data_IF_580816872941
#
_entry.id   IF_580816872941
#
_cell.length_a   1.000
_cell.length_b   1.000
_cell.length_c   1.000
_cell.angle_alpha   90.00
_cell.angle_beta   90.00
_cell.angle_gamma   90.00
#
_symmetry.space_group_name_H-M   'P 1'
#
loop_
_entity.id
_entity.type
_entity.pdbx_description
1 polymer ?
#
# COMPACT_ATOMS: atom_id res chain seq x y z
N UNK A 1 11.86 -15.72 -0.68
CA UNK A 1 12.19 -17.32 -0.61
C UNK A 1 12.22 -17.69 1.10
N UNK A 2 13.56 -16.88 1.43
CA UNK A 2 13.97 -17.55 3.24
C UNK A 2 12.85 -16.77 4.15
N UNK A 3 12.58 -15.93 4.06
CA UNK A 3 11.79 -15.01 4.38
C UNK A 3 10.40 -15.49 4.82
N UNK A 4 9.57 -15.90 4.08
CA UNK A 4 8.56 -16.63 3.71
C UNK A 4 8.95 -18.22 4.46
N UNK A 5 10.02 -18.91 4.32
CA UNK A 5 9.95 -20.05 4.98
C UNK A 5 9.95 -20.02 6.58
N UNK A 6 10.86 -19.05 6.92
CA UNK A 6 10.76 -18.83 8.22
C UNK A 6 10.06 -18.54 9.09
N UNK A 7 9.04 -17.53 8.48
CA UNK A 7 7.61 -17.12 8.84
C UNK A 7 6.62 -18.18 9.27
N UNK A 8 6.57 -19.19 8.34
CA UNK A 8 6.24 -20.39 8.54
C UNK A 8 6.19 -20.93 9.70
N UNK A 9 7.79 -21.30 9.78
CA UNK A 9 7.91 -22.18 10.76
C UNK A 9 7.92 -21.54 12.33
N UNK A 10 7.68 -19.97 12.30
CA UNK A 10 7.40 -19.46 13.74
C UNK A 10 5.97 -19.52 13.88
N UNK A 11 5.13 -19.21 12.49
CA UNK A 11 3.73 -19.42 12.68
C UNK A 11 3.22 -20.78 13.04
N UNK A 12 3.84 -21.34 12.54
CA UNK A 12 3.61 -22.84 12.65
C UNK A 12 3.82 -23.22 14.55
N UNK A 13 5.06 -23.12 14.83
CA UNK A 13 5.67 -23.35 16.13
C UNK A 13 4.40 -22.78 17.08
N UNK A 14 4.47 -21.19 16.68
CA UNK A 14 3.52 -20.48 17.67
C UNK A 14 2.24 -21.45 17.64
N UNK A 15 1.46 -21.69 16.77
CA UNK A 15 0.28 -22.32 16.68
C UNK A 15 -0.20 -23.73 17.43
N UNK A 16 1.15 -24.53 17.23
CA UNK A 16 1.11 -25.64 17.77
C UNK A 16 1.14 -25.28 19.33
N UNK A 17 2.36 -24.14 19.61
CA UNK A 17 1.97 -24.13 21.24
C UNK A 17 0.78 -23.54 22.18
N UNK A 18 0.36 -22.59 21.12
CA UNK A 18 -1.23 -22.33 21.56
C UNK A 18 -2.21 -23.54 21.34
N UNK A 19 -2.50 -24.28 20.59
CA UNK A 19 -2.86 -25.56 20.96
C UNK A 19 -2.62 -26.44 21.62
N UNK A 20 -1.44 -26.96 22.53
CA UNK A 20 -1.05 -27.41 24.05
C UNK A 20 -1.65 -26.68 24.97
N UNK A 21 -1.40 -25.32 24.82
CA UNK A 21 -1.59 -24.78 25.99
C UNK A 21 -3.10 -24.98 26.23
N UNK A 22 -3.95 -24.59 25.15
CA UNK A 22 -5.78 -24.77 25.12
C UNK A 22 -6.23 -26.15 25.44
N UNK A 23 -6.31 -25.99 26.79
CA UNK A 23 -7.27 -27.61 27.03
C UNK A 23 -8.88 -27.90 26.26
N UNK A 24 -9.00 -27.08 25.20
CA UNK A 24 -10.26 -27.29 24.39
C UNK A 24 -10.43 -26.75 22.96
N UNK A 25 -10.32 -27.86 21.85
CA UNK A 25 -9.98 -27.41 20.34
C UNK A 25 -11.24 -26.15 19.90
N UNK A 26 -12.11 -26.40 20.33
CA UNK A 26 -13.45 -25.56 20.16
C UNK A 26 -13.06 -24.01 20.92
N UNK A 27 -12.39 -23.25 21.78
CA UNK A 27 -12.06 -22.34 22.35
C UNK A 27 -11.13 -21.94 21.54
N UNK A 28 -10.33 -22.87 20.75
CA UNK A 28 -8.97 -22.37 19.58
C UNK A 28 -9.31 -21.52 18.48
N UNK A 29 -10.42 -22.63 17.63
CA UNK A 29 -11.56 -22.13 16.87
C UNK A 29 -12.03 -20.87 17.04
N UNK A 30 -12.92 -20.64 17.97
CA UNK A 30 -13.41 -19.89 17.92
C UNK A 30 -12.89 -18.32 18.53
N UNK A 31 -11.64 -18.40 19.16
CA UNK A 31 -10.18 -17.59 19.24
C UNK A 31 -9.47 -17.23 17.81
N UNK A 32 -9.67 -18.11 17.03
CA UNK A 32 -9.08 -18.09 15.78
C UNK A 32 -10.18 -17.09 14.43
N UNK A 33 -11.48 -17.34 14.52
CA UNK A 33 -12.28 -16.88 13.75
C UNK A 33 -12.82 -15.20 14.98
N UNK A 34 -12.76 -14.82 16.04
CA UNK A 34 -12.72 -13.95 16.50
C UNK A 34 -11.60 -12.67 16.24
N UNK A 35 -10.50 -13.27 16.04
CA UNK A 35 -9.36 -12.32 15.94
C UNK A 35 -9.65 -12.37 14.15
N UNK A 36 -9.85 -12.66 13.10
CA UNK A 36 -10.21 -12.67 11.82
C UNK A 36 -11.06 -11.35 12.21
N UNK A 37 -12.41 -11.61 12.53
CA UNK A 37 -13.08 -10.75 12.42
C UNK A 37 -13.08 -9.36 13.15
N UNK A 38 -12.11 -9.15 14.00
CA UNK A 38 -11.41 -8.56 14.71
C UNK A 38 -10.15 -7.48 14.16
N UNK A 39 -9.72 -8.09 13.76
CA UNK A 39 -8.60 -7.95 13.06
C UNK A 39 -8.33 -7.39 11.26
N UNK A 40 -8.54 -8.62 10.61
CA UNK A 40 -8.74 -9.11 8.83
C UNK A 40 -10.05 -8.40 8.46
N UNK A 41 -10.91 -8.51 8.88
CA UNK A 41 -12.56 -8.04 8.46
C UNK A 41 -12.04 -6.33 8.22
N UNK A 42 -12.18 -5.68 8.94
CA UNK A 42 -11.56 -4.24 9.39
C UNK A 42 -10.75 -3.33 8.54
N UNK A 43 -9.63 -4.70 7.95
CA UNK A 43 -8.70 -4.08 7.32
C UNK A 43 -8.86 -4.54 5.88
N UNK A 44 -9.44 -5.31 5.21
CA UNK A 44 -10.24 -6.01 3.95
C UNK A 44 -11.06 -5.09 3.52
N UNK A 45 -12.22 -4.23 4.66
CA UNK A 45 -13.48 -3.07 4.27
C UNK A 45 -11.96 -1.95 3.55
N UNK A 46 -11.35 -1.69 4.75
CA UNK A 46 -10.74 -0.60 4.28
C UNK A 46 -10.21 -0.20 3.07
N UNK A 47 -8.95 -1.29 2.51
CA UNK A 47 -8.80 -1.45 1.43
C UNK A 47 -9.73 -1.77 0.19
N UNK A 48 -10.68 -1.88 0.17
CA UNK A 48 -11.87 -2.59 -0.74
C UNK A 48 -12.78 -1.16 -1.08
N UNK A 49 -13.22 -0.45 0.16
CA UNK A 49 -14.30 0.60 0.63
C UNK A 49 -13.11 2.12 0.21
N UNK A 50 -11.96 1.85 0.45
CA UNK A 50 -11.37 3.86 1.13
C UNK A 50 -10.44 3.77 -0.10
N UNK A 51 -10.18 4.54 -0.58
CA UNK A 51 -8.98 4.84 -1.17
C UNK A 51 -8.20 6.09 -0.42
N UNK A 52 -7.13 5.83 -0.78
CA UNK A 52 -6.44 5.99 0.70
C UNK A 52 -5.36 5.65 1.18
N UNK A 53 -6.35 4.75 1.57
CA UNK A 53 -5.52 3.90 3.24
C UNK A 53 -4.06 3.43 2.75
N UNK A 54 -2.82 3.20 4.11
CA UNK A 54 -1.80 3.53 3.52
C UNK A 54 -1.72 2.11 4.94
N UNK A 55 -0.12 1.67 5.01
CA UNK A 55 0.63 0.54 5.63
C UNK A 55 0.52 1.17 6.92
N UNK A 56 0.52 2.70 7.71
CA UNK A 56 0.37 3.08 8.76
C UNK A 56 -0.76 3.27 9.62
N UNK A 57 -1.86 3.21 8.43
CA UNK A 57 -3.29 3.04 9.05
C UNK A 57 -3.25 1.70 9.28
N UNK A 58 -2.86 0.65 8.72
CA UNK A 58 -3.14 -0.41 8.95
C UNK A 58 -2.34 -0.92 9.56
N UNK A 59 -1.03 -0.91 10.11
CA UNK A 59 -0.63 -1.13 11.54
C UNK A 59 -1.32 -0.81 12.70
N UNK A 60 -1.61 0.57 12.42
CA UNK A 60 -2.18 1.24 13.87
C UNK A 60 -4.01 0.59 14.36
N UNK A 61 -3.86 0.51 13.18
CA UNK A 61 -5.93 -0.45 13.09
C UNK A 61 -5.22 -2.05 13.38
N UNK A 62 -4.53 -2.88 13.05
CA UNK A 62 -4.09 -3.75 13.84
C UNK A 62 -3.81 -3.75 15.53
N UNK A 63 -3.05 -2.76 15.88
CA UNK A 63 -2.13 -2.72 17.34
C UNK A 63 -3.67 -2.37 18.43
N UNK A 64 -4.43 -1.33 17.60
CA UNK A 64 -5.62 -0.87 18.57
C UNK A 64 -6.75 -2.23 18.59
N UNK A 65 -6.91 -2.93 17.55
CA UNK A 65 -7.97 -3.80 17.67
C UNK A 65 -7.64 -4.92 18.20
N UNK A 66 -6.27 -5.40 18.23
CA UNK A 66 -5.72 -6.52 19.25
C UNK A 66 -5.69 -5.94 20.22
N UNK A 67 -4.99 -4.60 21.09
CA UNK A 67 -4.94 -4.28 22.18
C UNK A 67 -6.30 -4.50 23.06
N UNK A 68 -7.85 -3.95 22.16
CA UNK A 68 -8.88 -3.49 22.77
C UNK A 68 -9.46 -5.35 22.98
N UNK A 69 -9.05 -6.13 22.07
CA UNK A 69 -9.73 -7.38 21.81
C UNK A 69 -8.86 -8.10 23.01
N UNK A 70 -8.01 -8.05 22.98
CA UNK A 70 -6.52 -8.81 23.87
C UNK A 70 -7.31 -8.49 25.57
N UNK A 71 -7.52 -6.97 25.71
CA UNK A 71 -7.91 -6.17 27.34
C UNK A 71 -9.46 -6.54 27.30
N UNK A 72 -10.10 -7.08 26.52
CA UNK A 72 -11.49 -7.21 27.24
C UNK A 72 -11.16 -8.62 27.79
N UNK A 73 -10.00 -9.09 27.80
CA UNK A 73 -9.75 -10.82 28.60
C UNK A 73 -10.28 -11.60 27.22
N UNK A 74 -9.57 -13.35 27.86
CA UNK A 74 -9.69 -14.22 27.11
C UNK A 74 -10.09 -15.81 27.82
N UNK A 75 -10.96 -15.82 27.87
CA UNK A 75 -11.69 -17.23 29.22
C UNK A 75 -10.75 -18.17 28.28
N UNK A 76 -10.81 -18.30 26.77
CA UNK A 76 -9.86 -19.78 26.76
C UNK A 76 -8.51 -19.98 26.72
N UNK A 77 -7.82 -19.08 26.57
CA UNK A 77 -6.66 -18.42 27.19
C UNK A 77 -6.10 -18.52 28.46
N UNK A 78 -7.49 -18.08 29.62
CA UNK A 78 -7.12 -18.06 31.01
C UNK A 78 -6.57 -16.45 30.97
N UNK A 79 -6.74 -15.68 29.90
CA UNK A 79 -6.42 -14.23 30.44
C UNK A 79 -7.34 -13.71 30.94
N UNK A 80 -6.93 -13.01 32.28
CA UNK A 80 -8.02 -12.04 32.78
C UNK A 80 -7.95 -10.57 32.15
N UNK A 81 -9.21 -9.79 32.18
CA UNK A 81 -9.37 -8.28 31.32
C UNK A 81 -8.59 -7.53 32.03
N UNK A 82 -7.89 -6.85 31.02
CA UNK A 82 -7.04 -5.54 31.90
C UNK A 82 -8.07 -4.58 31.77
N UNK A 83 -9.37 -4.33 30.70
CA UNK A 83 -9.97 -3.51 30.12
C UNK A 83 -11.71 -3.84 30.61
N UNK A 84 -12.13 -3.07 31.42
CA UNK A 84 -13.46 -3.18 32.31
C UNK A 84 -14.15 -2.46 31.33
N UNK A 85 -15.03 -3.07 30.30
CA UNK A 85 -16.17 -2.46 29.91
C UNK A 85 -17.47 -2.33 30.83
N UNK A 86 -18.27 -1.50 30.71
CA UNK A 86 -19.74 -1.14 31.13
C UNK A 86 -20.28 -2.46 30.71
N UNK A 87 -20.48 -3.29 31.83
CA UNK A 87 -22.02 -4.35 31.76
C UNK A 87 -20.43 -5.74 32.34
N UNK A 88 -19.71 -5.29 32.78
CA UNK A 88 -19.06 -6.64 33.24
C UNK A 88 -19.73 -7.63 34.63
N UNK A 89 -19.78 -8.43 34.49
CA UNK A 89 -20.57 -9.15 35.90
C UNK A 89 -19.58 -10.80 36.43
N UNK A 90 -19.39 -10.54 37.57
CA UNK A 90 -18.05 -12.27 37.89
C UNK A 90 -19.91 -13.49 37.76
N UNK A 91 -18.99 -13.97 36.98
CA UNK A 91 -20.08 -15.13 37.37
C UNK A 91 -18.91 -16.47 38.06
N UNK A 92 -19.61 -17.18 38.77
CA UNK A 92 -19.12 -18.18 39.65
C UNK A 92 -20.20 -19.57 38.72
N UNK A 93 -18.64 -20.15 38.52
CA UNK A 93 -18.88 -21.80 37.64
C UNK A 93 -18.22 -22.50 38.75
N UNK A 94 -19.62 -23.40 39.24
CA UNK A 94 -19.28 -24.75 40.52
C UNK A 94 -18.71 -25.78 39.35
N UNK A 95 -17.60 -26.71 39.86
CA UNK A 95 -16.89 -27.65 39.31
C UNK A 95 -18.22 -28.81 39.53
N UNK A 96 -18.53 -29.40 39.30
CA UNK A 96 -19.91 -30.72 39.72
C UNK A 96 -18.99 -31.78 40.03
N UNK A 97 -17.49 -31.50 39.59
CA UNK A 97 -16.83 -33.09 40.43
C UNK A 97 -15.62 -32.71 41.27
N UNK A 98 -15.36 -31.59 41.71
CA UNK A 98 -14.49 -30.91 42.69
C UNK A 98 -15.43 -30.83 43.84
N UNK A 99 -16.06 -29.98 43.08
CA UNK A 99 -17.49 -28.69 44.27
C UNK A 99 -16.47 -27.37 44.15
N UNK A 100 -14.92 -27.28 43.51
CA UNK A 100 -14.19 -25.85 43.46
C UNK A 100 -15.19 -24.84 42.81
N UNK A 101 -15.10 -23.76 43.60
CA UNK A 101 -15.83 -22.24 43.08
C UNK A 101 -14.65 -22.03 41.95
N UNK A 102 -14.86 -21.46 40.91
CA UNK A 102 -14.09 -20.81 39.47
C UNK A 102 -14.75 -19.64 39.67
N UNK A 103 -14.34 -18.27 39.84
CA UNK A 103 -14.73 -16.97 39.61
C UNK A 103 -14.21 -16.90 38.24
N UNK A 104 -14.93 -16.41 37.49
CA UNK A 104 -14.65 -15.74 36.16
C UNK A 104 -15.19 -14.45 35.78
N UNK A 105 -14.77 -13.47 35.24
CA UNK A 105 -15.22 -12.00 34.77
C UNK A 105 -16.05 -12.65 33.32
N UNK A 106 -17.68 -12.29 33.12
CA UNK A 106 -17.84 -12.15 32.11
C UNK A 106 -18.26 -10.79 31.69
N UNK A 107 -17.91 -10.62 30.45
CA UNK A 107 -18.15 -9.32 29.82
C UNK A 107 -19.65 -8.96 28.87
N UNK A 108 -20.50 -8.53 29.33
CA UNK A 108 -21.94 -8.41 28.67
C UNK A 108 -22.14 -7.24 27.61
N UNK A 109 -21.27 -6.68 27.17
CA UNK A 109 -21.06 -5.40 26.03
C UNK A 109 -20.13 -6.13 25.20
N UNK A 110 -20.72 -5.90 23.89
CA UNK A 110 -20.64 -6.33 22.68
C UNK A 110 -19.05 -5.56 22.71
N UNK A 111 -18.22 -6.12 23.13
CA UNK A 111 -16.66 -5.37 23.14
C UNK A 111 -15.73 -6.24 21.78
N UNK A 112 -16.48 -7.03 21.41
CA UNK A 112 -15.88 -7.58 20.21
C UNK A 112 -16.24 -6.70 19.19
N UNK A 113 -17.32 -6.37 18.20
CA UNK A 113 -17.83 -5.50 17.55
C UNK A 113 -17.62 -4.20 17.75
N UNK A 114 -17.19 -3.80 19.14
CA UNK A 114 -16.44 -2.22 19.53
C UNK A 114 -14.89 -2.64 18.85
N UNK A 115 -14.56 -3.24 19.64
CA UNK A 115 -13.00 -3.42 18.77
C UNK A 115 -12.78 -3.65 17.02
N UNK A 116 -13.76 -4.02 16.57
CA UNK A 116 -13.70 -4.61 15.27
C UNK A 116 -13.63 -2.39 14.50
N UNK A 117 -14.80 -2.12 14.86
CA UNK A 117 -15.44 -0.93 15.46
C UNK A 117 -13.93 0.02 15.16
N UNK A 118 -13.32 -0.32 16.02
CA UNK A 118 -12.04 0.89 16.75
C UNK A 118 -11.05 0.58 15.82
N UNK A 119 -10.89 -0.65 15.46
CA UNK A 119 -9.63 -1.07 14.42
C UNK A 119 -10.28 -0.44 13.09
N UNK A 120 -11.11 -0.70 12.37
CA UNK A 120 -11.75 0.21 11.21
C UNK A 120 -11.21 1.73 11.20
N UNK A 121 -11.81 2.35 12.41
CA UNK A 121 -11.58 4.03 12.61
C UNK A 121 -10.16 4.05 12.27
N UNK A 122 -9.60 3.42 13.33
CA UNK A 122 -7.96 3.64 13.77
C UNK A 122 -7.31 3.70 12.25
N UNK A 123 -7.54 2.70 11.37
CA UNK A 123 -7.04 2.83 9.92
C UNK A 123 -7.44 3.89 9.13
N UNK A 124 -8.61 4.02 9.10
CA UNK A 124 -8.99 5.02 8.49
C UNK A 124 -8.37 6.78 9.15
N UNK A 125 -8.87 6.70 10.47
CA UNK A 125 -8.09 8.48 10.68
C UNK A 125 -6.50 7.96 10.67
N UNK A 126 -6.09 7.59 11.40
CA UNK A 126 -3.95 7.07 11.34
C UNK A 126 -3.74 7.20 9.72
N UNK A 127 -4.58 6.35 8.65
CA UNK A 127 -3.78 6.28 7.42
C UNK A 127 -4.22 7.82 6.79
N UNK A 128 -5.25 8.57 6.88
CA UNK A 128 -5.34 9.75 6.30
C UNK A 128 -4.42 11.49 7.29
N UNK A 129 -4.38 10.40 8.48
CA UNK A 129 -3.31 11.77 9.56
C UNK A 129 -2.24 11.67 9.11
N UNK A 130 -1.48 10.09 8.27
CA UNK A 130 0.42 10.13 8.05
C UNK A 130 -0.06 10.62 6.82
N UNK A 131 -1.22 10.46 5.88
CA UNK A 131 -1.17 11.26 4.61
C UNK A 131 -1.18 13.05 4.82
N UNK A 132 -2.16 13.67 5.57
CA UNK A 132 -2.16 14.88 5.94
C UNK A 132 -0.39 15.18 6.47
N UNK A 133 0.28 14.50 7.20
CA UNK A 133 0.90 14.79 7.78
C UNK A 133 2.74 14.78 7.20
N UNK A 134 2.40 13.91 5.70
CA UNK A 134 3.43 13.91 4.63
C UNK A 134 3.47 15.20 4.04
N UNK A 135 1.74 15.61 3.64
CA UNK A 135 1.67 16.42 2.65
C UNK A 135 1.79 17.75 2.75
N UNK A 136 1.57 18.16 4.17
CA UNK A 136 2.20 19.23 4.92
C UNK A 136 2.98 19.56 5.31
N UNK A 137 4.09 18.57 4.97
CA UNK A 137 5.71 18.87 5.36
C UNK A 137 5.80 18.68 6.29
N UNK A 138 5.43 18.49 7.63
CA UNK A 138 5.45 18.57 9.19
C UNK A 138 6.33 17.36 8.94
N UNK A 139 6.40 16.50 8.72
CA UNK A 139 7.40 15.15 8.33
C UNK A 139 8.18 15.06 7.51
N UNK A 140 8.99 15.14 7.66
CA UNK A 140 10.05 14.77 5.99
C UNK A 140 10.41 13.29 5.98
N UNK A 141 10.25 13.56 4.56
CA UNK A 141 10.13 12.36 3.71
C UNK A 141 11.02 10.88 3.99
N UNK A 142 12.22 11.80 4.99
CA UNK A 142 13.27 10.99 5.25
C UNK A 142 12.98 9.96 6.51
N UNK A 143 11.43 9.87 7.25
CA UNK A 143 10.69 9.28 8.37
C UNK A 143 9.57 8.48 7.48
N UNK A 144 9.81 8.56 6.29
CA UNK A 144 8.39 7.30 6.27
C UNK A 144 9.49 6.25 5.83
N UNK A 145 9.96 5.54 7.21
CA UNK A 145 10.33 3.88 7.30
C UNK A 145 10.18 2.73 6.18
N UNK A 146 8.56 3.02 5.96
CA UNK A 146 7.81 1.98 5.31
C UNK A 146 7.65 2.01 4.00
N UNK A 147 7.58 3.98 3.44
CA UNK A 147 7.79 3.87 1.92
C UNK A 147 5.95 3.89 1.46
N UNK A 148 4.86 3.77 2.26
CA UNK A 148 4.14 3.83 1.80
C UNK A 148 3.16 5.06 1.55
N UNK A 149 3.50 6.32 2.15
CA UNK A 149 3.65 7.40 1.36
C UNK A 149 3.89 8.47 0.01
N UNK A 150 4.92 8.05 -0.11
CA UNK A 150 5.97 8.68 -1.21
C UNK A 150 6.28 7.77 -2.48
N UNK A 151 5.76 6.04 -1.91
CA UNK A 151 6.25 5.35 -3.08
C UNK A 151 4.77 4.88 -4.02
N UNK A 152 3.73 5.28 -3.21
CA UNK A 152 2.41 5.69 -4.28
C UNK A 152 2.56 6.69 -5.07
N UNK A 153 2.55 8.48 -4.38
CA UNK A 153 2.74 9.30 -5.28
C UNK A 153 3.76 9.51 -5.98
N UNK A 154 5.04 8.88 -5.70
CA UNK A 154 6.06 8.89 -6.91
C UNK A 154 5.73 7.67 -8.17
N UNK A 155 5.41 6.60 -7.72
CA UNK A 155 4.37 5.76 -8.73
C UNK A 155 3.39 6.25 -9.31
N UNK A 156 2.63 7.25 -8.85
CA UNK A 156 1.57 7.83 -9.78
C UNK A 156 2.46 9.41 -10.42
N UNK A 157 3.11 9.57 -10.07
CA UNK A 157 4.06 10.55 -10.76
C UNK A 157 4.69 10.10 -11.72
N UNK A 158 5.07 8.95 -11.71
CA UNK A 158 6.02 8.32 -12.91
C UNK A 158 4.90 7.34 -14.11
N UNK A 159 4.35 6.77 -13.82
CA UNK A 159 2.98 6.60 -14.66
C UNK A 159 2.56 7.82 -15.35
N UNK A 160 2.19 8.69 -15.02
CA UNK A 160 1.40 10.45 -15.38
C UNK A 160 2.93 10.68 -16.51
N UNK A 161 4.34 10.46 -16.30
CA UNK A 161 5.25 10.63 -16.96
C UNK A 161 5.96 9.98 -18.38
N UNK A 162 5.23 8.49 -18.14
CA UNK A 162 5.69 7.79 -18.89
C UNK A 162 3.92 7.61 -19.59
N UNK A 163 3.23 7.91 -18.99
CA UNK A 163 2.33 8.56 -20.31
C UNK A 163 2.25 9.48 -21.26
N UNK A 164 2.84 10.56 -21.05
CA UNK A 164 3.57 11.20 -21.58
C UNK A 164 4.25 11.39 -22.44
N UNK A 165 5.15 11.06 -22.37
CA UNK A 165 6.53 10.31 -23.21
C UNK A 165 5.61 9.29 -24.30
N UNK A 166 4.99 8.56 -24.27
CA UNK A 166 4.39 7.41 -24.85
C UNK A 166 3.95 8.68 -25.91
N UNK A 167 3.15 9.38 -25.21
CA UNK A 167 1.94 10.29 -26.36
C UNK A 167 3.05 11.15 -27.19
N UNK A 168 4.62 11.77 -26.71
CA UNK A 168 5.54 12.32 -27.79
C UNK A 168 6.27 11.63 -28.20
N UNK A 169 6.26 10.12 -28.07
CA UNK A 169 6.66 9.27 -28.92
C UNK A 169 6.28 8.90 -30.23
N UNK A 170 4.88 8.76 -29.87
CA UNK A 170 3.76 8.13 -30.61
C UNK A 170 3.62 9.45 -31.44
N UNK A 171 3.57 10.64 -31.39
CA UNK A 171 3.40 12.03 -32.09
C UNK A 171 4.90 12.13 -32.78
N UNK A 172 5.73 12.19 -32.82
CA UNK A 172 7.01 11.51 -33.07
C UNK A 172 7.43 11.22 -34.68
N UNK A 173 6.90 9.71 -34.12
CA UNK A 173 6.41 8.48 -34.90
C UNK A 173 5.73 9.09 -36.37
N UNK A 174 4.39 9.37 -35.82
CA UNK A 174 3.65 10.07 -37.26
C UNK A 174 4.08 11.10 -37.78
N UNK A 175 4.95 12.45 -36.98
CA UNK A 175 5.73 12.76 -37.97
C UNK A 175 6.96 12.89 -38.60
N UNK A 176 7.21 12.05 -38.08
CA UNK A 176 8.28 11.11 -38.96
C UNK A 176 8.48 11.19 -40.39
N UNK A 177 6.87 10.63 -41.40
CA UNK A 177 7.21 10.46 -42.82
C UNK A 177 6.97 12.03 -43.25
N UNK A 178 6.47 13.23 -42.41
CA UNK A 178 6.45 14.27 -43.07
C UNK A 178 7.44 14.72 -43.01
N UNK A 179 8.00 14.96 -41.64
CA UNK A 179 9.28 15.73 -42.14
C UNK A 179 10.33 14.96 -42.86
N UNK A 180 10.39 13.84 -43.25
CA UNK A 180 11.28 12.98 -44.60
C UNK A 180 10.84 13.35 -45.72
N UNK A 181 9.27 13.60 -45.94
CA UNK A 181 8.99 14.43 -47.11
C UNK A 181 8.96 15.84 -47.45
N UNK A 182 8.95 16.76 -46.29
CA UNK A 182 9.50 17.78 -46.46
C UNK A 182 10.67 18.37 -46.40
N UNK A 183 11.74 17.29 -45.82
CA UNK A 183 13.06 17.18 -46.18
C UNK A 183 13.13 16.98 -47.78
N UNK A 184 12.70 16.41 -48.21
CA UNK A 184 13.20 15.35 -49.53
C UNK A 184 12.45 16.91 -50.62
N UNK A 185 11.08 17.31 -50.50
CA UNK A 185 10.78 18.74 -51.14
C UNK A 185 11.81 19.91 -51.25
N UNK A 186 12.70 19.74 -50.22
CA UNK A 186 12.94 21.11 -50.00
C UNK A 186 14.87 21.11 -50.26
N UNK A 187 15.33 19.66 -50.40
CA UNK A 187 16.36 19.58 -51.21
C UNK A 187 16.33 18.95 -52.96
N UNK A 188 15.33 18.71 -53.23
CA UNK A 188 14.75 18.62 -54.22
C UNK A 188 14.67 19.96 -55.17
N UNK A 189 14.34 20.90 -53.77
CA UNK A 189 14.19 22.31 -54.57
C UNK A 189 15.78 23.07 -54.83
N UNK A 190 16.45 22.73 -53.87
CA UNK A 190 18.05 23.16 -54.30
C UNK A 190 18.68 22.88 -55.49
N UNK A 191 18.37 21.54 -55.24
CA UNK A 191 18.97 20.86 -56.48
C UNK A 191 18.30 21.91 -58.27
N UNK A 192 17.05 21.80 -58.09
CA UNK A 192 16.41 22.09 -59.53
C UNK A 192 16.96 23.81 -59.50
N UNK A 193 17.31 24.37 -58.08
CA UNK A 193 17.90 26.23 -58.24
C UNK A 193 19.37 26.41 -58.90
N UNK A 194 20.01 25.26 -58.44
CA UNK A 194 21.40 25.06 -59.35
C UNK A 194 21.51 24.78 -59.95
N UNK A 195 20.17 24.05 -61.17
CA UNK A 195 20.51 23.23 -62.56
C UNK A 195 20.20 24.92 -63.36
N UNK A 196 19.40 25.20 -62.96
CA UNK A 196 18.94 26.97 -63.44
C UNK A 196 19.75 28.16 -63.29
N UNK A 197 20.98 27.82 -62.87
CA UNK A 197 22.23 28.90 -63.07
C UNK A 197 23.68 28.80 -63.45
N UNK A 198 23.50 27.64 -64.49
CA UNK A 198 24.51 26.99 -64.94
C UNK A 198 24.30 27.63 -66.34
N UNK A 199 23.57 28.44 -66.51
CA UNK A 199 23.40 29.09 -68.81
C UNK A 199 24.27 30.30 -68.24
N UNK A 200 25.19 30.79 -68.39
CA UNK A 200 26.00 31.67 -68.63
C UNK A 200 27.13 31.65 -69.30
N UNK A 201 27.62 32.95 -70.40
CA UNK A 201 28.16 32.42 -71.63
C UNK A 201 29.46 32.16 -71.60
N UNK A 202 30.89 31.53 -71.87
CA UNK A 202 31.47 31.49 -72.87
C UNK A 202 32.72 32.89 -72.85
N UNK A 203 33.92 32.27 -72.50
CA UNK A 203 35.12 32.65 -73.01
C UNK A 203 35.54 34.25 -73.46
N UNK A 204 36.39 34.78 -74.00
CA UNK A 204 37.77 34.36 -73.33
C UNK A 204 38.79 35.71 -73.39
N UNK A 205 39.73 35.73 -72.83
CA UNK A 205 40.79 36.32 -72.98
C UNK A 205 42.14 36.68 -72.59
N UNK A 206 42.87 36.11 -72.86
CA UNK A 206 44.32 36.12 -72.73
C UNK A 206 44.62 37.42 -72.48
N UNK A 207 46.24 37.86 -71.20
CA UNK A 207 46.71 38.86 -71.60
C UNK A 207 48.21 39.07 -70.17
N UNK A 208 49.00 38.88 -71.07
CA UNK A 208 50.55 39.03 -70.79
C UNK A 208 50.95 39.28 -69.53
N UNK A 209 52.37 39.42 -69.09
CA UNK A 209 52.84 39.96 -68.94
C UNK A 209 53.41 40.75 -67.29
N UNK A 210 53.62 40.55 -66.61
CA UNK A 210 55.32 40.81 -66.67
C UNK A 210 55.83 41.76 -65.81
N UNK A 211 56.59 41.33 -64.71
CA UNK A 211 57.70 41.81 -64.07
C UNK A 211 57.45 41.44 -63.22
#
# INVERSE_FOLDING_TARGET
VWVMRITIFIFGAFATAMALLTGSVYGLWYLSSDLVYVIIFPQLLSVLFIKGTNTYGSVAGYVFGLLLRIGGGEPYLKLPPFIYYPGWVTVEKTHHLTGDVEYFVQQRFPFKSVSMVASFLANVVFSYLTKYLFESGLLSHKYDFLDAVVSKHSKEIMDKATLVSNHDNIILTEMAPVRQALGASVAGTFTNAEILSDDGPSSPESFHSGN
#
